data_IF_790398709770
#
_entry.id   IF_790398709770
#
_cell.length_a   1.000
_cell.length_b   1.000
_cell.length_c   1.000
_cell.angle_alpha   90.00
_cell.angle_beta   90.00
_cell.angle_gamma   90.00
#
_symmetry.space_group_name_H-M   'P 1'
#
loop_
_entity.id
_entity.type
_entity.pdbx_description
1 polymer ?
#
# COMPACT_ATOMS: atom_id res chain seq x y z
N UNK A 1 46.43 16.93 -27.16
CA UNK A 1 45.85 15.62 -27.77
C UNK A 1 44.26 15.84 -28.63
N UNK A 2 44.39 15.90 -29.73
CA UNK A 2 43.97 16.73 -30.56
C UNK A 2 42.49 15.15 -31.24
N UNK A 3 41.65 14.61 -30.54
CA UNK A 3 40.92 13.60 -30.85
C UNK A 3 40.53 13.50 -32.59
N UNK A 4 40.86 12.76 -32.95
CA UNK A 4 40.40 12.20 -34.77
C UNK A 4 39.28 12.22 -34.99
N UNK A 5 38.27 12.71 -36.02
CA UNK A 5 37.56 12.93 -36.41
C UNK A 5 36.23 11.25 -36.07
N UNK A 6 37.33 10.07 -35.94
CA UNK A 6 36.50 9.16 -35.43
C UNK A 6 36.30 8.63 -33.98
N UNK A 7 36.81 8.90 -33.48
CA UNK A 7 36.87 9.33 -32.00
C UNK A 7 35.79 10.28 -31.25
N UNK A 8 35.75 10.81 -32.12
CA UNK A 8 34.33 12.11 -31.86
C UNK A 8 32.98 11.06 -32.08
N UNK A 9 32.92 10.96 -33.20
CA UNK A 9 32.04 10.66 -33.70
C UNK A 9 31.54 8.86 -32.37
N UNK A 10 32.53 8.23 -32.48
CA UNK A 10 32.59 6.83 -31.47
C UNK A 10 31.72 7.39 -30.35
N UNK A 11 32.51 8.53 -29.46
CA UNK A 11 32.22 8.87 -28.65
C UNK A 11 30.31 9.73 -28.54
N UNK A 12 30.37 10.50 -29.28
CA UNK A 12 28.77 11.24 -29.38
C UNK A 12 27.84 9.68 -29.60
N UNK A 13 27.73 8.67 -30.29
CA UNK A 13 27.60 7.64 -30.64
C UNK A 13 27.37 6.51 -29.23
N UNK A 14 28.43 6.49 -28.31
CA UNK A 14 28.55 5.87 -27.40
C UNK A 14 27.50 6.48 -26.07
N UNK A 15 27.73 8.03 -25.86
CA UNK A 15 26.74 8.90 -25.48
C UNK A 15 25.36 8.88 -25.89
N UNK A 16 24.96 8.59 -26.81
CA UNK A 16 23.87 9.16 -27.03
C UNK A 16 23.13 7.50 -26.67
N UNK A 17 23.61 6.48 -27.02
CA UNK A 17 23.24 4.59 -26.50
C UNK A 17 23.00 5.30 -24.83
N UNK A 18 23.72 5.34 -24.66
CA UNK A 18 23.78 5.61 -22.99
C UNK A 18 22.68 6.47 -22.51
N UNK A 19 22.59 7.69 -23.25
CA UNK A 19 21.19 8.33 -22.86
C UNK A 19 20.32 7.32 -23.02
N UNK A 20 19.96 6.80 -24.11
CA UNK A 20 18.84 5.98 -24.44
C UNK A 20 18.69 5.29 -23.61
N UNK A 21 19.25 4.40 -23.18
CA UNK A 21 19.19 3.32 -22.28
C UNK A 21 18.55 3.55 -21.26
N UNK A 22 19.70 4.62 -20.73
CA UNK A 22 19.48 5.21 -19.06
C UNK A 22 17.98 5.50 -19.18
N UNK A 23 17.29 6.55 -20.52
CA UNK A 23 16.14 6.52 -20.50
C UNK A 23 14.83 5.34 -20.97
N UNK A 24 15.37 4.47 -21.17
CA UNK A 24 14.57 3.21 -21.25
C UNK A 24 14.35 2.79 -19.74
N UNK A 25 15.65 2.29 -19.38
CA UNK A 25 15.90 1.52 -17.88
C UNK A 25 14.87 2.78 -17.08
N UNK A 26 15.12 3.81 -16.76
CA UNK A 26 13.86 4.25 -16.42
C UNK A 26 12.84 4.67 -16.28
N UNK A 27 12.40 4.80 -17.48
CA UNK A 27 10.85 4.78 -17.93
C UNK A 27 10.17 3.39 -17.36
N UNK A 28 11.18 2.11 -17.64
CA UNK A 28 10.56 0.62 -17.56
C UNK A 28 10.62 0.72 -15.85
N UNK A 29 11.58 1.10 -15.33
CA UNK A 29 11.39 0.93 -13.45
C UNK A 29 10.27 2.00 -12.96
N UNK A 30 9.87 2.83 -14.19
CA UNK A 30 9.18 3.86 -13.35
C UNK A 30 7.34 3.17 -13.80
N UNK A 31 7.63 2.67 -14.80
CA UNK A 31 6.44 2.05 -15.11
C UNK A 31 5.83 0.84 -14.20
N UNK A 32 7.06 -0.10 -14.10
CA UNK A 32 6.84 -1.52 -13.11
C UNK A 32 6.52 -0.91 -11.71
N UNK A 33 7.52 0.50 -11.04
CA UNK A 33 6.84 0.93 -9.75
C UNK A 33 5.66 1.12 -9.98
N UNK A 34 5.25 1.91 -10.73
CA UNK A 34 3.39 2.62 -10.69
C UNK A 34 2.80 1.51 -10.72
N UNK A 35 2.77 0.41 -11.63
CA UNK A 35 1.89 -0.67 -11.71
C UNK A 35 1.80 -1.48 -10.61
N UNK A 36 3.04 -2.14 -10.13
CA UNK A 36 3.10 -2.48 -8.75
C UNK A 36 2.55 -2.03 -7.42
N UNK A 37 2.85 -0.63 -7.23
CA UNK A 37 1.89 0.41 -6.48
C UNK A 37 0.32 0.33 -6.30
N UNK A 38 0.00 0.66 -7.64
CA UNK A 38 -1.53 0.47 -8.19
C UNK A 38 -2.25 -1.13 -7.88
N UNK A 39 -1.72 -1.81 -8.24
CA UNK A 39 -2.00 -3.64 -8.25
C UNK A 39 -2.01 -3.77 -6.27
N UNK A 40 -1.17 -3.57 -6.09
CA UNK A 40 -1.44 -3.50 -4.67
C UNK A 40 -2.45 -2.52 -4.14
N UNK A 41 -2.77 -1.32 -3.91
CA UNK A 41 -4.14 -0.49 -3.23
C UNK A 41 -5.10 -1.62 -3.97
N UNK A 42 -5.29 -1.85 -5.57
CA UNK A 42 -6.58 -2.40 -5.57
C UNK A 42 -6.65 -4.20 -4.46
N UNK A 43 -5.54 -4.35 -4.17
CA UNK A 43 -5.69 -5.60 -3.70
C UNK A 43 -5.93 -5.83 -2.20
N UNK A 44 -5.52 -4.30 -1.65
CA UNK A 44 -6.06 -3.96 -0.40
C UNK A 44 -7.07 -3.79 -0.04
N UNK A 45 -7.70 -2.70 -1.13
CA UNK A 45 -9.01 -2.01 -1.43
C UNK A 45 -10.23 -3.45 -1.21
N UNK A 46 -9.64 -4.14 -1.78
CA UNK A 46 -10.84 -5.67 -1.88
C UNK A 46 -10.78 -6.42 -0.86
N UNK A 47 -9.92 -6.64 -0.30
CA UNK A 47 -9.32 -7.04 1.18
C UNK A 47 -10.20 -6.05 2.04
N UNK A 48 -10.14 -5.20 2.16
CA UNK A 48 -10.41 -4.64 3.50
C UNK A 48 -12.27 -4.93 3.30
N UNK A 49 -12.96 -4.64 2.03
CA UNK A 49 -13.99 -4.99 1.86
C UNK A 49 -14.52 -6.47 1.90
N UNK A 50 -13.95 -7.43 1.97
CA UNK A 50 -14.02 -8.63 2.08
C UNK A 50 -14.08 -8.80 3.85
N UNK A 51 -13.21 -7.88 4.63
CA UNK A 51 -12.94 -8.49 6.01
C UNK A 51 -13.69 -7.48 6.69
N UNK A 52 -14.11 -6.07 6.32
CA UNK A 52 -15.20 -5.52 6.87
C UNK A 52 -16.78 -5.83 6.72
N UNK A 53 -16.53 -7.10 5.86
CA UNK A 53 -18.41 -7.85 5.02
C UNK A 53 -18.07 -8.30 6.27
N UNK A 54 -17.06 -9.83 6.74
CA UNK A 54 -17.19 -10.54 7.83
C UNK A 54 -17.59 -10.32 9.14
N UNK A 55 -16.39 -8.89 9.10
CA UNK A 55 -16.79 -8.17 10.62
C UNK A 55 -18.59 -7.71 10.72
N UNK A 56 -18.80 -7.44 9.74
CA UNK A 56 -20.46 -6.65 10.24
C UNK A 56 -21.29 -7.82 10.21
N UNK A 57 -20.75 -9.13 9.68
CA UNK A 57 -21.81 -10.46 9.65
C UNK A 57 -21.51 -10.99 11.47
N UNK A 58 -20.76 -10.89 11.70
CA UNK A 58 -20.39 -11.24 13.27
C UNK A 58 -20.60 -10.05 14.31
N UNK A 59 -20.80 -8.73 13.77
CA UNK A 59 -21.55 -7.51 14.46
C UNK A 59 -22.46 -7.81 14.63
N UNK A 60 -23.27 -8.50 13.62
CA UNK A 60 -25.01 -8.80 13.13
C UNK A 60 -25.38 -9.78 13.90
N UNK A 61 -24.38 -10.73 14.01
CA UNK A 61 -24.73 -12.16 15.47
C UNK A 61 -24.54 -11.78 16.69
N UNK A 62 -24.13 -10.22 17.10
CA UNK A 62 -24.30 -9.89 18.18
C UNK A 62 -22.92 -10.44 19.31
N UNK A 63 -21.52 -10.56 18.50
CA UNK A 63 -20.51 -10.89 18.47
C UNK A 63 -19.91 -9.62 19.34
N UNK A 64 -19.27 -9.87 20.46
CA UNK A 64 -18.39 -8.66 20.70
C UNK A 64 -17.49 -8.39 19.77
N UNK A 65 -17.11 -6.53 19.86
CA UNK A 65 -16.23 -6.55 18.35
C UNK A 65 -14.95 -6.48 18.41
N UNK A 66 -13.99 -6.64 19.68
CA UNK A 66 -12.86 -7.25 19.55
C UNK A 66 -13.22 -8.70 18.74
N UNK A 67 -14.20 -9.92 19.00
CA UNK A 67 -13.92 -11.00 18.71
C UNK A 67 -14.29 -10.89 17.35
N UNK A 68 -15.26 -10.02 17.12
CA UNK A 68 -15.38 -9.53 15.58
C UNK A 68 -13.96 -9.48 14.59
N UNK A 69 -13.10 -8.61 15.30
CA UNK A 69 -12.05 -8.30 14.68
C UNK A 69 -10.82 -9.78 14.96
N UNK A 70 -10.79 -10.44 15.69
CA UNK A 70 -9.86 -11.54 16.22
C UNK A 70 -10.54 -12.50 14.93
N UNK A 71 -11.17 -12.72 14.34
CA UNK A 71 -11.89 -13.38 13.28
C UNK A 71 -11.13 -12.87 11.87
N UNK A 72 -10.85 -11.66 11.74
CA UNK A 72 -10.28 -11.18 10.76
C UNK A 72 -8.87 -11.92 10.25
N UNK A 73 -8.35 -12.57 9.27
CA UNK A 73 -6.93 -13.67 8.90
C UNK A 73 -6.54 -12.28 9.02
N UNK A 74 -5.34 -12.20 9.88
CA UNK A 74 -4.02 -11.48 9.82
C UNK A 74 -3.07 -11.98 8.60
N UNK A 75 -3.65 -11.22 7.12
CA UNK A 75 -2.67 -11.68 6.55
C UNK A 75 -1.81 -10.35 6.19
N UNK A 76 -0.13 -10.80 6.74
CA UNK A 76 0.68 -9.73 6.74
C UNK A 76 0.70 -9.13 7.72
N UNK A 77 1.04 -7.86 7.71
CA UNK A 77 1.31 -6.85 9.17
C UNK A 77 -0.19 -5.76 8.85
N UNK A 78 -0.95 -5.97 8.05
CA UNK A 78 -2.25 -4.97 8.97
C UNK A 78 -2.92 -5.18 9.79
N UNK A 79 -3.45 -4.05 10.23
CA UNK A 79 -4.23 -3.72 11.27
C UNK A 79 -5.54 -3.34 11.23
N UNK A 80 -6.63 -4.41 11.56
CA UNK A 80 -8.49 -3.91 11.40
C UNK A 80 -8.21 -3.18 12.74
N UNK A 81 -9.45 -2.44 12.67
CA UNK A 81 -10.16 -1.16 13.64
C UNK A 81 -11.25 -1.40 13.58
N UNK A 82 -12.39 -1.26 14.60
CA UNK A 82 -13.61 -0.88 14.36
C UNK A 82 -13.99 0.41 15.26
N UNK A 83 -14.86 1.48 14.91
CA UNK A 83 -15.58 2.20 15.97
C UNK A 83 -17.07 1.66 15.95
N UNK A 84 -17.20 1.57 16.91
CA UNK A 84 -18.59 0.95 17.51
C UNK A 84 -19.29 2.04 18.86
N UNK A 85 -20.37 3.01 18.37
CA UNK A 85 -20.92 3.99 19.07
C UNK A 85 -19.94 4.94 19.62
N UNK A 86 -19.19 5.17 18.64
CA UNK A 86 -17.91 5.94 18.99
C UNK A 86 -16.42 5.63 19.64
N UNK A 87 -16.24 4.40 20.09
CA UNK A 87 -15.31 3.49 20.84
C UNK A 87 -14.82 2.69 20.27
N UNK A 88 -13.36 3.04 19.75
CA UNK A 88 -12.29 2.41 18.66
C UNK A 88 -12.19 1.12 19.55
N UNK A 89 -11.67 -0.37 18.83
CA UNK A 89 -11.95 -1.60 18.90
C UNK A 89 -10.85 -1.96 17.70
N UNK A 90 -9.20 -2.17 18.37
CA UNK A 90 -8.40 -2.50 17.44
C UNK A 90 -8.19 -4.18 17.58
N UNK A 91 -7.32 -4.68 17.20
CA UNK A 91 -6.66 -5.92 17.26
C UNK A 91 -5.05 -5.97 17.00
N UNK A 92 -4.63 -4.67 16.90
CA UNK A 92 -2.89 -4.49 17.01
C UNK A 92 -3.17 -3.20 17.80
N UNK A 93 -1.51 -2.56 17.85
CA UNK A 93 -1.33 -1.46 18.10
C UNK A 93 -0.09 -0.79 17.69
N UNK A 94 -0.12 -0.95 16.23
CA UNK A 94 1.65 -0.54 15.11
C UNK A 94 0.94 1.20 15.60
N UNK A 95 -0.75 1.41 14.51
CA UNK A 95 -1.52 2.89 14.39
C UNK A 95 -2.29 2.67 15.46
N UNK A 96 -2.29 3.95 16.13
CA UNK A 96 -3.31 4.22 17.18
C UNK A 96 -4.44 4.89 16.19
N UNK A 97 -5.78 4.72 17.16
CA UNK A 97 -6.94 5.52 16.23
C UNK A 97 -6.79 6.85 16.28
N UNK A 98 -6.25 7.25 17.02
CA UNK A 98 -5.72 9.10 17.26
C UNK A 98 -5.25 9.55 16.30
N UNK A 99 -4.65 8.83 14.90
CA UNK A 99 -3.48 8.84 14.15
C UNK A 99 -4.38 8.98 12.73
N UNK A 100 -5.86 8.64 13.22
CA UNK A 100 -6.66 8.48 12.06
C UNK A 100 -6.83 9.68 11.15
N UNK A 101 -6.60 10.41 9.95
CA UNK A 101 -7.61 11.45 9.62
C UNK A 101 -8.63 11.85 9.19
N UNK A 102 -8.82 13.02 9.56
CA UNK A 102 -10.62 13.46 10.22
C UNK A 102 -11.05 13.48 8.56
N UNK A 103 -10.61 14.10 7.48
CA UNK A 103 -10.54 13.72 6.25
C UNK A 103 -11.28 12.23 5.89
N UNK A 104 -10.23 11.17 5.96
CA UNK A 104 -10.90 9.50 5.70
C UNK A 104 -11.88 9.44 6.50
N UNK A 105 -11.92 9.79 7.96
CA UNK A 105 -13.78 9.48 8.29
C UNK A 105 -14.43 9.94 7.64
N UNK A 106 -14.49 11.57 7.85
CA UNK A 106 -15.91 12.26 7.05
C UNK A 106 -16.11 11.69 5.87
N UNK A 107 -14.84 11.13 4.82
CA UNK A 107 -15.78 10.72 3.43
C UNK A 107 -16.22 9.39 3.33
N UNK A 108 -15.42 8.89 4.34
CA UNK A 108 -16.13 7.37 4.39
C UNK A 108 -17.82 7.16 5.19
N UNK A 109 -18.02 8.59 5.60
CA UNK A 109 -19.11 8.69 6.32
C UNK A 109 -20.40 9.07 5.31
N UNK A 110 -19.64 9.83 4.46
CA UNK A 110 -20.36 10.51 3.39
C UNK A 110 -20.42 9.41 2.34
N UNK A 111 -19.75 9.02 1.93
CA UNK A 111 -19.62 8.12 0.46
C UNK A 111 -19.65 6.40 0.40
N UNK A 112 -19.81 6.25 1.71
CA UNK A 112 -19.88 4.81 2.54
C UNK A 112 -18.40 4.01 2.37
N UNK A 113 -17.15 4.75 1.63
CA UNK A 113 -16.14 4.20 1.67
C UNK A 113 -15.11 5.61 1.24
N UNK A 114 -13.62 5.39 2.21
CA UNK A 114 -12.45 6.34 1.74
C UNK A 114 -11.27 5.45 1.80
N UNK A 115 -10.13 6.16 0.92
CA UNK A 115 -8.71 5.50 1.32
C UNK A 115 -8.04 6.71 1.17
N UNK A 116 -6.81 6.71 1.88
CA UNK A 116 -5.94 7.34 2.54
C UNK A 116 -4.30 7.11 2.03
N UNK A 117 -3.28 7.56 1.42
CA UNK A 117 -2.36 7.69 2.17
C UNK A 117 -1.57 8.68 3.32
N UNK A 118 -1.04 8.09 3.94
CA UNK A 118 -0.59 8.75 5.03
C UNK A 118 0.94 8.22 5.77
N UNK A 119 1.91 9.42 6.23
CA UNK A 119 3.11 9.03 7.20
C UNK A 119 2.77 8.77 8.70
N UNK A 120 2.78 8.04 9.43
CA UNK A 120 2.92 7.87 10.73
C UNK A 120 4.51 7.34 11.39
N UNK A 121 4.87 8.18 11.72
CA UNK A 121 6.34 8.13 12.26
C UNK A 121 7.01 8.13 11.08
N UNK A 122 7.96 6.87 10.78
CA UNK A 122 9.01 7.00 9.73
C UNK A 122 8.54 5.66 8.60
N UNK A 123 6.99 5.70 8.83
CA UNK A 123 6.68 4.80 8.00
C UNK A 123 5.38 5.14 6.95
N UNK A 124 5.06 4.36 5.73
CA UNK A 124 3.88 4.98 5.29
C UNK A 124 3.29 3.61 5.30
N UNK A 125 1.38 4.38 5.07
CA UNK A 125 0.38 3.16 5.38
C UNK A 125 -0.44 3.81 4.36
N UNK A 126 -1.38 2.73 4.15
CA UNK A 126 -2.36 2.85 3.10
C UNK A 126 -3.56 2.72 4.07
N UNK A 127 -4.14 3.85 4.35
CA UNK A 127 -5.83 3.74 5.06
C UNK A 127 -6.69 3.01 4.41
N UNK A 128 -7.92 2.37 4.69
CA UNK A 128 -8.94 2.02 3.78
C UNK A 128 -10.06 1.91 5.36
N UNK A 129 -11.21 2.79 5.15
CA UNK A 129 -11.86 3.27 5.76
C UNK A 129 -13.55 2.86 4.93
N UNK A 130 -14.42 2.15 5.50
CA UNK A 130 -15.20 1.67 5.23
C UNK A 130 -16.75 1.75 6.17
N UNK A 131 -17.60 2.14 5.76
CA UNK A 131 -19.13 2.83 6.71
C UNK A 131 -19.89 1.30 6.81
N UNK A 132 -20.45 0.78 7.90
CA UNK A 132 -20.88 -0.23 8.37
C UNK A 132 -22.21 0.22 9.19
N UNK A 133 -23.17 1.08 8.84
CA UNK A 133 -24.40 1.30 9.73
C UNK A 133 -23.78 2.57 10.28
N UNK A 134 -24.19 2.00 11.55
CA UNK A 134 -23.67 3.03 12.90
C UNK A 134 -22.54 2.85 13.14
N UNK A 135 -21.61 2.15 12.63
CA UNK A 135 -19.96 1.77 12.90
C UNK A 135 -19.24 2.15 11.75
N UNK A 136 -18.16 2.44 12.08
CA UNK A 136 -16.93 2.92 11.17
C UNK A 136 -15.81 1.28 10.96
N UNK A 137 -15.25 0.71 10.25
CA UNK A 137 -14.71 -0.37 10.00
C UNK A 137 -13.14 0.45 9.02
N UNK A 138 -12.13 0.35 10.06
CA UNK A 138 -10.45 0.61 9.24
C UNK A 138 -9.76 0.03 9.63
N UNK A 139 -9.03 -0.54 7.98
CA UNK A 139 -7.95 -0.99 8.29
C UNK A 139 -6.94 -0.26 7.61
N UNK A 140 -5.63 -0.72 8.61
CA UNK A 140 -4.33 -0.06 7.59
C UNK A 140 -3.38 -0.85 7.50
N UNK A 141 -2.49 -0.57 6.02
CA UNK A 141 -1.60 -1.38 5.65
C UNK A 141 -0.44 -1.23 5.41
N UNK A 142 0.45 -1.27 6.22
CA UNK A 142 2.28 -0.90 5.75
C UNK A 142 2.49 -1.08 4.39
N UNK A 143 2.91 0.24 3.88
CA UNK A 143 3.54 0.14 2.15
C UNK A 143 5.16 -0.28 2.22
N UNK A 144 5.86 -0.83 3.39
CA UNK A 144 7.07 -1.03 3.54
C UNK A 144 7.19 -2.72 3.56
N UNK A 145 6.77 -3.15 4.01
CA UNK A 145 6.28 -4.49 4.30
C UNK A 145 6.09 -5.23 2.69
N UNK A 146 5.53 -4.59 2.00
CA UNK A 146 5.48 -4.62 0.63
C UNK A 146 7.03 -5.20 -0.43
N UNK A 147 7.81 -4.68 0.29
CA UNK A 147 9.47 -5.02 -0.38
C UNK A 147 9.51 -6.28 -0.05
N UNK A 148 9.60 -7.37 -0.21
CA UNK A 148 9.69 -8.40 0.67
C UNK A 148 10.34 -9.38 -0.65
N UNK A 149 9.49 -9.67 -1.53
CA UNK A 149 9.38 -10.30 -2.55
C UNK A 149 10.55 -10.04 -4.00
N UNK A 150 10.70 -8.53 -3.98
CA UNK A 150 11.39 -8.33 -5.48
C UNK A 150 12.77 -7.91 -5.35
N UNK A 151 13.48 -7.79 -3.79
CA UNK A 151 14.82 -7.46 -3.91
C UNK A 151 15.68 -9.02 -3.77
N UNK A 152 14.58 -10.15 -3.81
CA UNK A 152 15.37 -11.99 -4.02
C UNK A 152 15.51 -12.05 -5.37
N UNK A 153 14.29 -11.31 -6.40
CA UNK A 153 14.33 -11.96 -7.56
C UNK A 153 15.20 -10.94 -8.41
N UNK A 154 15.75 -9.14 -7.99
CA UNK A 154 16.53 -8.43 -8.40
C UNK A 154 18.04 -9.14 -8.46
N UNK A 155 18.14 -9.89 -7.29
CA UNK A 155 19.90 -10.57 -6.95
C UNK A 155 20.32 -12.14 -7.62
N UNK A 156 18.94 -12.44 -7.97
CA UNK A 156 19.15 -14.01 -8.84
C UNK A 156 19.50 -13.51 -10.11
N UNK A 157 19.14 -12.84 -10.68
CA UNK A 157 19.81 -12.10 -12.26
C UNK A 157 20.91 -11.61 -12.28
N UNK A 158 21.75 -11.19 -11.66
CA UNK A 158 22.71 -10.71 -10.96
C UNK A 158 23.90 -11.46 -10.89
N UNK A 159 23.64 -12.74 -10.58
CA UNK A 159 24.66 -14.15 -10.14
C UNK A 159 24.50 -15.23 -11.40
N UNK A 160 23.79 -14.52 -12.06
CA UNK A 160 23.85 -16.07 -13.36
C UNK A 160 24.46 -15.64 -14.85
N UNK A 161 24.84 -14.46 -14.87
CA UNK A 161 25.89 -13.55 -16.12
C UNK A 161 26.85 -13.17 -16.22
#
# INVERSE_FOLDING_TARGET
MRFGLRTRVALAFGLLSLIIAGAVSGATYSVARWYLLNQREDSAITRAVLDSRSVDASLAADLAPVTALEQVPSVGTSQPMIQVQGVWYTSGVTVPPASLSASLLSTAAKDGGSQQRTTIGDEEYLLVAIQLGTSVYVEVFPLRDLDLVLTIGGWLLVIQT
#
